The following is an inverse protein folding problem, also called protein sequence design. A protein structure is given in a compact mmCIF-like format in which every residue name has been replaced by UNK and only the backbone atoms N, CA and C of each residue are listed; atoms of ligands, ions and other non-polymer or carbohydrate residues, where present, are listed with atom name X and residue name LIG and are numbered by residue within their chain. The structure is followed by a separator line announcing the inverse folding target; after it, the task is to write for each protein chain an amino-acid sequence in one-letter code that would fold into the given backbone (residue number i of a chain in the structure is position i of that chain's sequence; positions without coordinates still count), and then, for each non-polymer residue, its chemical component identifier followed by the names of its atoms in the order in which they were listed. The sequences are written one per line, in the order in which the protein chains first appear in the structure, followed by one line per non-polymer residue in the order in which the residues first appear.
data_IF_690592157291
#
_entry.id   IF_690592157291
#
_cell.length_a   1.000
_cell.length_b   1.000
_cell.length_c   1.000
_cell.angle_alpha   90.00
_cell.angle_beta   90.00
_cell.angle_gamma   90.00
#
_symmetry.space_group_name_H-M   'P 1'
#
loop_
_entity.id
_entity.type
_entity.pdbx_description
1 polymer ?
#
# COMPACT_ATOMS: atom_id res chain seq x y z
N UNK A 1 -27.84 -11.84 42.58
CA UNK A 1 -26.62 -12.60 42.60
C UNK A 1 -25.26 -12.16 42.31
N UNK A 2 -24.50 -11.25 42.88
CA UNK A 2 -23.25 -10.97 42.07
C UNK A 2 -22.65 -10.82 41.79
N UNK A 3 -21.89 -11.36 40.51
CA UNK A 3 -20.67 -11.95 40.37
C UNK A 3 -19.24 -11.27 40.33
N UNK A 4 -18.21 -11.17 41.41
CA UNK A 4 -17.22 -10.21 41.16
C UNK A 4 -16.50 -10.87 39.78
N UNK A 5 -15.87 -9.94 39.13
CA UNK A 5 -14.48 -9.82 38.69
C UNK A 5 -13.76 -9.74 39.07
N UNK A 6 -12.80 -10.83 39.51
CA UNK A 6 -11.22 -10.78 39.72
C UNK A 6 -10.50 -10.01 39.10
N UNK A 7 -10.20 -8.50 39.30
CA UNK A 7 -8.80 -8.76 38.77
C UNK A 7 -7.42 -8.53 39.07
N UNK A 8 -6.88 -9.60 38.25
CA UNK A 8 -5.33 -9.54 39.06
C UNK A 8 -4.54 -8.91 38.72
N UNK A 9 -4.29 -8.26 39.51
CA UNK A 9 -2.88 -7.06 39.69
C UNK A 9 -1.72 -8.04 39.38
N UNK A 10 -0.99 -8.49 38.24
CA UNK A 10 0.66 -9.08 38.28
C UNK A 10 1.65 -8.26 38.83
N UNK A 11 2.55 -8.09 39.90
CA UNK A 11 3.14 -7.41 40.32
C UNK A 11 4.63 -7.63 39.23
N UNK A 12 4.92 -6.35 39.06
CA UNK A 12 5.79 -6.43 38.26
C UNK A 12 7.46 -6.45 39.09
N UNK A 13 8.14 -7.38 39.06
CA UNK A 13 9.26 -7.80 39.30
C UNK A 13 10.81 -7.23 38.71
N UNK A 14 11.53 -6.30 39.07
CA UNK A 14 12.62 -5.44 38.14
C UNK A 14 13.45 -6.18 38.35
N UNK A 15 13.68 -7.32 37.72
CA UNK A 15 15.00 -8.59 37.73
C UNK A 15 15.25 -8.90 36.92
N UNK A 16 16.66 -8.02 35.89
CA UNK A 16 17.29 -7.98 34.86
C UNK A 16 17.88 -9.21 33.91
N UNK A 17 17.38 -10.21 34.93
CA UNK A 17 18.46 -11.14 34.26
C UNK A 17 17.74 -12.91 33.59
N UNK A 18 16.24 -12.38 33.73
CA UNK A 18 15.49 -13.96 33.38
C UNK A 18 13.93 -13.41 32.82
N UNK A 19 14.17 -12.72 31.82
CA UNK A 19 13.05 -12.86 30.72
C UNK A 19 11.78 -13.79 30.76
N UNK A 20 11.32 -14.42 31.38
CA UNK A 20 10.18 -15.82 31.61
C UNK A 20 9.31 -14.96 30.68
N UNK A 21 8.66 -15.06 29.13
CA UNK A 21 7.87 -15.83 28.44
C UNK A 21 7.01 -16.57 28.77
N UNK A 22 5.77 -15.64 29.57
CA UNK A 22 4.78 -16.28 29.94
C UNK A 22 3.95 -16.68 28.66
N UNK A 23 3.77 -17.65 28.17
CA UNK A 23 2.56 -18.51 26.77
C UNK A 23 1.51 -17.96 27.44
N UNK A 24 0.44 -17.34 27.01
CA UNK A 24 -1.22 -16.88 27.56
C UNK A 24 -1.63 -17.82 26.70
N UNK A 25 -2.71 -19.02 26.94
CA UNK A 25 -3.14 -19.71 25.75
C UNK A 25 -4.21 -19.88 26.15
N UNK A 26 -5.37 -19.02 25.60
CA UNK A 26 -6.99 -18.63 26.07
C UNK A 26 -7.72 -19.66 25.23
N UNK A 27 -8.93 -20.35 25.64
CA UNK A 27 -9.80 -21.54 25.20
C UNK A 27 -10.83 -20.32 24.62
N UNK A 28 -11.09 -20.62 23.22
CA UNK A 28 -12.20 -19.63 22.90
C UNK A 28 -13.16 -20.64 22.29
N UNK A 29 -14.48 -20.55 23.05
CA UNK A 29 -15.53 -21.09 23.09
C UNK A 29 -16.83 -20.69 22.59
N UNK A 30 -17.01 -21.57 21.63
CA UNK A 30 -18.64 -20.74 21.11
C UNK A 30 -19.94 -21.05 21.75
N UNK A 31 -20.76 -20.67 22.83
CA UNK A 31 -21.97 -21.18 23.67
C UNK A 31 -22.63 -20.77 22.77
N UNK A 32 -23.45 -20.67 21.41
CA UNK A 32 -24.68 -20.74 20.65
C UNK A 32 -24.71 -22.24 20.62
N UNK A 33 -26.02 -21.94 20.31
CA UNK A 33 -27.25 -23.30 20.83
C UNK A 33 -26.74 -24.27 19.40
N UNK A 34 -26.91 -23.44 18.42
CA UNK A 34 -27.09 -23.95 16.71
C UNK A 34 -25.47 -23.67 16.17
N UNK A 35 -24.02 -24.20 16.84
CA UNK A 35 -22.89 -23.88 16.85
C UNK A 35 -22.56 -25.09 15.78
N UNK A 36 -21.86 -24.75 14.69
CA UNK A 36 -20.97 -25.97 14.01
C UNK A 36 -20.36 -26.72 14.27
N UNK A 37 -20.04 -28.21 14.33
CA UNK A 37 -20.01 -29.15 14.90
C UNK A 37 -18.81 -28.97 15.32
N UNK A 38 -17.22 -28.74 14.24
CA UNK A 38 -15.77 -28.72 14.05
C UNK A 38 -15.98 -27.26 15.46
N UNK A 39 -16.65 -26.48 16.07
CA UNK A 39 -15.74 -25.17 17.38
C UNK A 39 -16.88 -26.17 18.24
N UNK A 40 -17.59 -27.24 18.65
CA UNK A 40 -18.09 -28.05 19.97
C UNK A 40 -16.41 -28.15 20.93
N UNK A 41 -15.80 -28.41 20.25
CA UNK A 41 -14.68 -28.74 21.16
C UNK A 41 -13.36 -27.03 21.71
N UNK A 42 -14.21 -26.49 21.21
CA UNK A 42 -13.18 -25.00 21.33
C UNK A 42 -11.99 -25.02 20.56
N UNK A 43 -11.14 -23.68 20.13
CA UNK A 43 -10.42 -23.59 19.63
C UNK A 43 -8.93 -22.96 20.69
N UNK A 44 -8.23 -23.59 20.55
CA UNK A 44 -6.80 -23.31 21.52
C UNK A 44 -5.93 -22.37 20.70
N UNK A 45 -5.85 -20.81 21.32
CA UNK A 45 -5.19 -19.61 20.52
C UNK A 45 -3.78 -19.55 21.26
N UNK A 46 -2.75 -20.14 21.29
CA UNK A 46 -1.44 -19.74 21.41
C UNK A 46 -0.74 -18.53 21.23
N UNK A 47 -0.89 -17.29 22.23
CA UNK A 47 0.19 -16.25 21.52
C UNK A 47 1.79 -16.64 22.42
N UNK A 48 2.23 -16.19 21.34
CA UNK A 48 3.66 -16.35 20.76
C UNK A 48 4.10 -14.70 21.24
N UNK A 49 4.49 -14.06 21.96
CA UNK A 49 4.91 -12.81 22.14
C UNK A 49 6.05 -12.52 21.67
N UNK A 50 5.60 -11.44 20.45
CA UNK A 50 6.21 -10.62 19.32
C UNK A 50 7.36 -10.43 20.35
N UNK A 51 8.94 -11.16 20.42
CA UNK A 51 10.43 -10.22 20.22
C UNK A 51 10.60 -9.44 19.38
N UNK A 52 11.37 -8.10 19.51
CA UNK A 52 11.72 -7.73 18.67
C UNK A 52 12.92 -7.81 18.95
N UNK A 53 14.12 -7.91 17.86
CA UNK A 53 15.29 -8.38 18.33
C UNK A 53 15.97 -6.94 17.80
N UNK A 54 16.30 -6.65 19.02
CA UNK A 54 17.33 -5.14 19.38
C UNK A 54 18.74 -5.14 18.70
N UNK A 55 19.04 -6.78 18.89
CA UNK A 55 20.84 -6.80 17.70
C UNK A 55 21.03 -6.44 16.75
N UNK A 56 19.80 -5.64 15.52
CA UNK A 56 20.22 -5.49 14.23
C UNK A 56 19.95 -4.11 14.19
N UNK A 57 20.13 -3.09 14.56
CA UNK A 57 19.45 -1.88 14.57
C UNK A 57 20.90 -0.52 14.33
N UNK A 58 21.65 -0.59 15.08
CA UNK A 58 22.76 0.37 15.38
C UNK A 58 24.17 -0.71 15.03
N UNK A 59 24.75 -1.35 14.48
CA UNK A 59 25.98 -1.95 13.96
C UNK A 59 26.48 -1.54 12.51
N UNK A 60 26.38 -0.80 11.87
CA UNK A 60 26.55 -0.58 10.61
C UNK A 60 26.81 1.24 10.15
N UNK A 61 28.45 1.41 10.04
CA UNK A 61 29.18 2.57 8.82
C UNK A 61 27.88 2.75 8.15
N UNK A 62 28.23 4.36 8.81
CA UNK A 62 27.54 5.29 7.19
C UNK A 62 27.77 5.07 6.22
N UNK A 63 28.11 4.08 5.44
CA UNK A 63 28.68 4.29 3.84
C UNK A 63 28.17 3.01 3.46
N UNK A 64 27.14 2.91 2.75
CA UNK A 64 26.43 2.50 2.36
C UNK A 64 24.81 1.91 2.86
N UNK A 65 23.50 2.81 2.14
CA UNK A 65 22.46 2.24 2.03
C UNK A 65 22.04 0.79 1.68
N UNK A 66 21.95 0.12 1.84
CA UNK A 66 21.34 -0.93 0.90
C UNK A 66 20.51 -0.38 -0.22
N UNK A 67 20.77 -0.36 -1.38
CA UNK A 67 19.77 0.01 -2.26
C UNK A 67 18.65 -1.41 -2.15
N UNK A 68 17.32 -0.80 -1.99
CA UNK A 68 16.43 -0.94 -1.51
C UNK A 68 16.03 -2.23 -3.24
N UNK A 69 16.00 -3.90 -3.06
CA UNK A 69 15.90 -3.99 -4.58
C UNK A 69 14.67 -4.23 -4.84
N UNK A 70 14.94 -3.30 -6.00
CA UNK A 70 13.40 -3.21 -7.17
C UNK A 70 13.61 -1.74 -7.56
N UNK A 71 14.71 -0.79 -7.20
CA UNK A 71 14.62 0.74 -7.91
C UNK A 71 15.16 0.94 -8.68
N UNK A 72 16.48 0.12 -9.22
CA UNK A 72 17.17 -0.02 -10.20
C UNK A 72 16.43 -0.73 -11.76
N UNK A 73 15.24 -0.91 -11.38
CA UNK A 73 15.01 -1.41 -12.56
C UNK A 73 13.40 -0.77 -13.22
N UNK A 74 12.93 0.00 -12.51
CA UNK A 74 12.38 1.15 -12.93
C UNK A 74 12.05 1.42 -13.77
N UNK A 75 11.54 1.63 -15.06
CA UNK A 75 11.32 2.18 -16.35
C UNK A 75 10.96 3.74 -16.01
N UNK A 76 9.93 3.50 -15.48
CA UNK A 76 9.04 4.49 -15.43
C UNK A 76 9.01 5.03 -13.90
N UNK A 77 9.46 6.59 -13.84
CA UNK A 77 9.32 7.16 -12.65
C UNK A 77 9.36 8.75 -12.47
N UNK A 78 8.52 9.42 -11.00
CA UNK A 78 8.79 10.27 -10.83
C UNK A 78 6.69 11.06 -11.72
N UNK A 79 6.05 9.98 -11.92
CA UNK A 79 4.71 10.68 -12.74
C UNK A 79 4.06 11.55 -11.77
N UNK A 80 4.19 12.58 -11.95
CA UNK A 80 3.24 13.73 -11.02
C UNK A 80 1.66 14.43 -12.43
N UNK A 81 0.91 14.70 -11.61
CA UNK A 81 -0.46 15.31 -12.19
C UNK A 81 -0.89 16.08 -11.70
N UNK A 82 -0.76 17.27 -12.79
CA UNK A 82 -1.16 18.78 -12.17
C UNK A 82 -2.36 19.33 -13.29
N UNK A 83 -3.18 20.90 -12.92
CA UNK A 83 -3.61 20.66 -11.67
C UNK A 83 -4.14 19.37 -11.09
N UNK A 84 -4.35 19.40 -9.81
CA UNK A 84 -5.57 18.41 -9.71
C UNK A 84 -6.64 19.25 -8.03
N UNK A 85 -7.87 19.67 -8.29
CA UNK A 85 -8.62 19.55 -9.51
C UNK A 85 -8.06 19.65 -10.97
N UNK A 86 -8.74 19.55 -11.77
CA UNK A 86 -8.47 19.77 -12.89
C UNK A 86 -10.21 20.23 -13.79
N UNK A 87 -9.60 21.86 -14.69
CA UNK A 87 -10.70 22.40 -15.34
C UNK A 87 -10.91 21.53 -16.84
N UNK A 88 -9.74 22.18 -17.47
CA UNK A 88 -9.84 22.19 -19.11
C UNK A 88 -8.54 21.21 -19.28
N UNK A 89 -6.99 21.92 -18.55
CA UNK A 89 -5.94 21.22 -19.08
C UNK A 89 -5.55 20.42 -17.79
N UNK A 90 -5.20 19.26 -18.16
CA UNK A 90 -4.27 18.31 -17.62
C UNK A 90 -2.72 18.18 -17.80
N UNK A 91 -1.94 18.52 -17.27
CA UNK A 91 -0.40 18.06 -17.10
C UNK A 91 0.06 16.93 -16.88
N UNK A 92 0.58 16.21 -17.40
CA UNK A 92 1.32 15.21 -17.07
C UNK A 92 2.91 15.04 -17.29
N UNK A 93 3.83 15.01 -15.61
CA UNK A 93 5.30 15.07 -15.96
C UNK A 93 5.52 13.59 -15.25
N UNK A 94 6.26 12.76 -16.43
CA UNK A 94 7.22 11.93 -15.65
C UNK A 94 8.61 11.62 -16.41
N UNK A 95 9.33 10.64 -15.77
CA UNK A 95 10.49 10.49 -16.28
C UNK A 95 10.98 9.05 -16.91
N UNK A 96 11.34 8.65 -17.94
CA UNK A 96 11.59 7.61 -18.57
C UNK A 96 13.40 7.11 -18.93
N UNK A 97 13.46 5.20 -17.63
CA UNK A 97 15.24 5.18 -17.80
C UNK A 97 15.49 4.45 -19.06
N UNK A 98 14.24 4.89 -20.18
CA UNK A 98 15.20 3.91 -21.38
C UNK A 98 13.79 4.10 -22.23
N UNK A 99 14.29 4.12 -23.77
CA UNK A 99 13.21 4.17 -24.81
C UNK A 99 12.48 3.29 -24.62
N UNK A 100 10.85 3.89 -24.66
CA UNK A 100 10.11 2.51 -24.48
C UNK A 100 8.72 3.39 -25.21
N UNK A 101 7.72 2.18 -25.41
CA UNK A 101 6.20 2.82 -25.94
C UNK A 101 5.70 3.04 -24.32
N UNK A 102 4.94 4.25 -24.71
CA UNK A 102 4.70 4.99 -23.46
C UNK A 102 2.81 5.33 -23.77
N UNK A 103 1.78 4.37 -23.44
CA UNK A 103 0.41 4.35 -23.25
C UNK A 103 -0.41 5.49 -22.13
N UNK A 104 -1.01 6.28 -22.30
CA UNK A 104 -1.47 7.43 -21.52
C UNK A 104 -3.05 7.07 -21.52
N UNK A 105 -4.04 6.86 -20.28
CA UNK A 105 -5.35 6.23 -20.81
C UNK A 105 -6.15 7.04 -19.77
N UNK A 106 -7.19 7.91 -19.31
CA UNK A 106 -7.94 7.75 -18.67
C UNK A 106 -9.26 6.69 -18.67
N UNK A 107 -9.32 6.38 -17.36
CA UNK A 107 -10.53 5.74 -17.17
C UNK A 107 -11.09 6.13 -15.87
N UNK A 108 -12.47 5.52 -15.73
CA UNK A 108 -13.65 5.66 -14.54
C UNK A 108 -13.44 5.30 -13.17
N UNK A 109 -14.59 5.35 -12.54
CA UNK A 109 -14.23 4.58 -11.46
C UNK A 109 -14.21 2.98 -11.29
N UNK A 110 -14.93 2.35 -12.17
CA UNK A 110 -15.31 1.21 -12.89
C UNK A 110 -14.57 0.46 -13.56
N UNK A 111 -13.15 1.33 -13.70
CA UNK A 111 -11.59 1.03 -14.82
C UNK A 111 -12.47 0.45 -16.27
N UNK A 112 -13.17 1.34 -16.61
CA UNK A 112 -13.59 1.26 -17.63
C UNK A 112 -12.99 2.40 -18.68
N UNK A 113 -12.05 1.93 -19.97
CA UNK A 113 -11.11 3.11 -20.66
C UNK A 113 -12.68 4.22 -21.63
N UNK A 114 -12.25 5.37 -20.92
CA UNK A 114 -12.62 6.40 -21.72
C UNK A 114 -11.97 6.98 -23.03
N UNK A 115 -10.45 7.12 -22.61
CA UNK A 115 -10.03 7.72 -23.97
C UNK A 115 -8.42 7.36 -23.52
N UNK A 116 -7.72 7.40 -24.89
CA UNK A 116 -6.89 7.24 -25.18
C UNK A 116 -6.08 8.50 -24.96
N UNK A 117 -5.14 9.22 -24.57
CA UNK A 117 -4.40 10.31 -24.40
C UNK A 117 -3.40 10.43 -25.55
N UNK A 118 -2.33 8.89 -25.18
CA UNK A 118 -0.96 9.05 -25.59
C UNK A 118 -0.83 7.45 -26.12
N UNK A 119 -0.54 7.43 -27.23
CA UNK A 119 0.00 5.75 -27.58
C UNK A 119 1.47 6.56 -28.66
N UNK A 120 2.44 6.38 -27.82
CA UNK A 120 3.93 6.65 -28.78
C UNK A 120 4.93 6.22 -28.24
N UNK A 121 5.87 6.21 -29.08
CA UNK A 121 7.59 5.37 -28.61
C UNK A 121 8.25 6.57 -28.03
N UNK A 122 8.51 6.90 -26.93
CA UNK A 122 9.32 8.29 -26.46
C UNK A 122 10.48 7.68 -26.08
N UNK A 123 12.14 8.66 -26.30
CA UNK A 123 13.23 8.51 -25.72
C UNK A 123 13.18 8.56 -24.25
N UNK A 124 14.70 7.85 -23.67
CA UNK A 124 15.15 7.78 -22.03
C UNK A 124 14.92 9.56 -21.72
N UNK A 125 14.26 9.69 -20.49
CA UNK A 125 14.60 11.23 -20.16
C UNK A 125 12.85 11.86 -19.40
N UNK A 126 13.25 12.98 -19.33
CA UNK A 126 12.17 13.82 -18.43
C UNK A 126 11.35 14.11 -19.40
N UNK A 127 9.62 13.25 -19.45
CA UNK A 127 8.97 14.27 -20.50
C UNK A 127 7.66 14.46 -20.11
N UNK A 128 7.49 15.84 -20.55
CA UNK A 128 5.99 16.32 -19.56
C UNK A 128 5.09 16.61 -21.39
N UNK A 129 3.49 16.10 -20.99
CA UNK A 129 2.51 16.02 -21.95
C UNK A 129 1.70 16.73 -21.65
N UNK A 130 0.54 17.55 -22.07
CA UNK A 130 -0.37 18.78 -22.00
C UNK A 130 -1.46 18.64 -23.14
N UNK A 131 -2.74 17.88 -21.62
CA UNK A 131 -3.96 17.27 -22.48
C UNK A 131 -5.11 18.49 -22.36
N UNK A 132 -5.75 18.62 -23.22
CA UNK A 132 -7.31 18.80 -23.00
C UNK A 132 -8.41 18.06 -23.10
N UNK A 133 -8.68 18.21 -21.14
CA UNK A 133 -9.77 17.16 -21.02
C UNK A 133 -10.94 17.90 -20.97
N UNK A 134 -11.49 18.84 -21.20
CA UNK A 134 -12.65 19.84 -20.74
C UNK A 134 -13.76 19.18 -21.89
N UNK A 135 -13.68 18.80 -23.20
CA UNK A 135 -14.42 18.58 -23.61
C UNK A 135 -14.58 16.96 -23.98
N UNK A 136 -13.72 16.44 -23.34
CA UNK A 136 -13.88 14.81 -23.27
C UNK A 136 -14.62 13.96 -21.86
N UNK A 137 -14.39 14.85 -20.95
CA UNK A 137 -14.69 14.52 -19.07
C UNK A 137 -15.78 15.40 -18.82
N UNK A 138 -16.88 14.92 -18.05
CA UNK A 138 -17.58 15.61 -17.11
C UNK A 138 -16.85 15.65 -15.56
N UNK A 139 -18.00 16.64 -15.09
CA UNK A 139 -17.28 16.64 -13.49
C UNK A 139 -17.20 15.61 -12.60
N UNK A 140 -16.43 14.90 -12.17
CA UNK A 140 -16.16 13.57 -11.46
C UNK A 140 -14.79 13.53 -11.11
N UNK A 141 -14.45 11.70 -10.40
CA UNK A 141 -13.16 11.60 -10.43
C UNK A 141 -12.86 10.31 -11.06
N UNK A 142 -11.63 10.22 -12.02
CA UNK A 142 -11.14 9.60 -12.70
C UNK A 142 -9.78 8.97 -12.91
N UNK A 143 -9.26 8.28 -13.35
CA UNK A 143 -8.23 7.62 -13.06
C UNK A 143 -7.04 7.42 -14.37
N UNK A 144 -5.70 8.27 -14.14
CA UNK A 144 -4.97 8.35 -15.60
C UNK A 144 -4.14 6.98 -14.92
N UNK A 145 -3.91 5.92 -16.06
CA UNK A 145 -3.26 5.11 -16.71
C UNK A 145 -1.98 5.45 -16.95
N UNK A 146 -1.03 5.19 -16.98
CA UNK A 146 0.10 5.81 -18.00
C UNK A 146 0.96 3.80 -17.50
N UNK A 147 1.23 3.51 -18.69
CA UNK A 147 1.60 2.13 -19.23
C UNK A 147 2.93 2.19 -19.61
N UNK A 148 4.43 2.08 -19.41
CA UNK A 148 5.29 1.80 -19.90
C UNK A 148 6.18 0.56 -20.50
N UNK A 149 6.91 -0.31 -20.91
CA UNK A 149 7.58 -1.56 -20.58
C UNK A 149 7.22 -2.59 -19.81
N UNK A 150 5.32 -2.78 -19.61
CA UNK A 150 5.10 -3.40 -18.52
C UNK A 150 4.69 -2.62 -17.11
N UNK A 151 5.34 -2.30 -16.85
CA UNK A 151 5.20 -0.87 -15.88
C UNK A 151 3.46 -0.12 -15.75
N UNK A 152 3.12 -0.41 -14.90
CA UNK A 152 1.98 0.69 -14.63
C UNK A 152 1.78 1.52 -13.61
N UNK A 153 1.56 2.74 -13.78
CA UNK A 153 1.28 3.82 -12.57
C UNK A 153 -0.05 4.42 -12.93
N UNK A 154 -0.74 3.99 -11.96
CA UNK A 154 -2.37 4.91 -11.91
C UNK A 154 -2.16 5.99 -10.99
N UNK A 155 -2.85 7.07 -11.32
CA UNK A 155 -3.35 8.40 -10.78
C UNK A 155 -4.24 8.48 -10.76
N UNK A 156 -5.05 9.00 -9.50
CA UNK A 156 -6.30 9.29 -9.58
C UNK A 156 -6.46 11.09 -9.65
N UNK A 157 -7.50 11.56 -10.15
CA UNK A 157 -7.96 12.98 -10.71
C UNK A 157 -9.40 13.49 -9.96
N UNK A 158 -9.56 14.35 -9.98
CA UNK A 158 -10.64 15.50 -9.55
C UNK A 158 -10.90 16.39 -10.99
N UNK A 159 -11.78 16.13 -11.44
CA UNK A 159 -12.53 17.04 -12.89
C UNK A 159 -13.70 18.23 -12.06
N UNK A 160 -13.47 19.19 -12.68
CA UNK A 160 -14.09 20.22 -11.71
C UNK A 160 -15.53 20.33 -12.98
#
# INVERSE_FOLDING_TARGET
MQGHAGVFAGAVSTDTSKVVVATISTKITDTRLNRPAFLKNGVMVKFVPFKPSKDKLFSGNPTSRPAKPGESDKVLNNVKVYPNPVSDQLNLSYSIAKDSNVTIKIMDVLWNEITTLLTERLTAGDQANSFNIASRLSSGFYFIRVSIAGEIITKRISVL
#
